data_IF_153735565487
#
_entry.id   IF_153735565487
#
_cell.length_a   1.000
_cell.length_b   1.000
_cell.length_c   1.000
_cell.angle_alpha   90.00
_cell.angle_beta   90.00
_cell.angle_gamma   90.00
#
_symmetry.space_group_name_H-M   'P 1'
#
loop_
_entity.id
_entity.type
_entity.pdbx_description
1 polymer ?
#
# COMPACT_ATOMS: atom_id res chain seq x y z
N UNK A 1 68.06 18.23 9.83
CA UNK A 1 66.33 18.31 9.41
C UNK A 1 66.26 16.78 10.24
N UNK A 2 65.56 16.54 10.63
CA UNK A 2 65.28 15.17 11.53
C UNK A 2 64.24 13.98 10.66
N UNK A 3 64.70 13.28 10.53
CA UNK A 3 64.00 11.93 9.85
C UNK A 3 62.69 11.41 10.42
N UNK A 4 61.62 12.10 9.39
CA UNK A 4 60.36 11.65 10.05
C UNK A 4 59.46 10.29 9.47
N UNK A 5 60.82 9.01 8.89
CA UNK A 5 60.08 8.53 7.49
C UNK A 5 59.60 7.11 8.56
N UNK A 6 59.99 7.11 9.64
CA UNK A 6 59.34 6.02 10.55
C UNK A 6 58.30 6.76 10.90
N UNK A 7 57.79 7.79 12.05
CA UNK A 7 56.84 8.31 12.20
C UNK A 7 55.77 8.46 11.09
N UNK A 8 55.96 8.60 9.71
CA UNK A 8 54.92 8.59 8.69
C UNK A 8 54.60 7.29 8.27
N UNK A 9 55.19 6.16 8.39
CA UNK A 9 55.35 4.52 8.57
C UNK A 9 54.25 4.12 9.41
N UNK A 10 54.54 4.35 10.59
CA UNK A 10 53.73 3.84 11.83
C UNK A 10 52.08 4.52 11.68
N UNK A 11 52.08 5.74 11.05
CA UNK A 11 50.93 6.38 10.78
C UNK A 11 50.09 5.63 9.87
N UNK A 12 51.10 5.64 8.60
CA UNK A 12 50.30 4.61 7.94
C UNK A 12 49.71 3.46 7.77
N UNK A 13 50.68 2.49 8.92
CA UNK A 13 49.89 1.04 9.67
C UNK A 13 48.76 1.39 10.40
N UNK A 14 48.50 2.42 11.20
CA UNK A 14 47.27 2.56 11.98
C UNK A 14 45.93 2.83 11.48
N UNK A 15 46.66 3.96 10.25
CA UNK A 15 45.22 4.21 9.26
C UNK A 15 45.06 3.12 8.91
N UNK A 16 45.80 2.13 8.05
CA UNK A 16 45.06 0.58 7.36
C UNK A 16 44.59 0.08 8.18
N UNK A 17 45.08 -0.11 9.42
CA UNK A 17 43.69 -0.46 10.68
C UNK A 17 42.87 -0.31 11.14
N UNK A 18 42.70 0.92 11.50
CA UNK A 18 41.43 1.99 11.19
C UNK A 18 40.33 1.64 10.42
N UNK A 19 41.11 1.58 8.82
CA UNK A 19 40.51 1.47 7.78
C UNK A 19 39.79 -0.20 7.59
N UNK A 20 40.47 -1.02 8.19
CA UNK A 20 40.44 -2.58 7.98
C UNK A 20 38.69 -2.40 9.26
N UNK A 21 39.02 -1.79 10.10
CA UNK A 21 38.41 -2.37 11.62
C UNK A 21 37.39 -1.81 11.27
N UNK A 22 36.99 0.01 10.60
CA UNK A 22 35.78 0.57 9.80
C UNK A 22 35.30 -0.28 9.03
N UNK A 23 35.92 -0.76 7.95
CA UNK A 23 35.46 -1.54 6.66
C UNK A 23 34.75 -3.19 7.26
N UNK A 24 35.17 -3.64 8.29
CA UNK A 24 34.98 -5.19 9.14
C UNK A 24 33.90 -4.38 9.60
N UNK A 25 33.19 -3.35 10.32
CA UNK A 25 32.33 -3.16 11.07
C UNK A 25 31.07 -2.88 10.01
N UNK A 26 31.27 -2.28 8.90
CA UNK A 26 30.21 -1.90 7.76
C UNK A 26 29.40 -3.54 7.24
N UNK A 27 30.81 -3.77 7.15
CA UNK A 27 30.12 -5.70 7.00
C UNK A 27 29.33 -6.21 7.62
N UNK A 28 29.80 -5.99 9.03
CA UNK A 28 28.92 -6.90 9.62
C UNK A 28 27.49 -6.44 9.66
N UNK A 29 27.45 -4.61 9.89
CA UNK A 29 25.88 -4.44 9.73
C UNK A 29 25.38 -4.75 8.18
N UNK A 30 25.61 -4.99 7.34
CA UNK A 30 24.80 -5.35 6.42
C UNK A 30 24.48 -6.80 6.15
N UNK A 31 25.37 -7.22 7.11
CA UNK A 31 25.43 -8.76 7.13
C UNK A 31 23.83 -8.64 8.08
N UNK A 32 24.09 -7.88 8.99
CA UNK A 32 22.59 -7.97 10.14
C UNK A 32 21.17 -7.42 9.33
N UNK A 33 21.76 -6.76 8.57
CA UNK A 33 20.33 -5.65 7.99
C UNK A 33 20.10 -6.53 7.13
N UNK A 34 21.08 -7.50 6.27
CA UNK A 34 20.29 -8.54 5.24
C UNK A 34 19.56 -9.48 5.98
N UNK A 35 19.68 -10.00 7.08
CA UNK A 35 19.64 -11.29 7.96
C UNK A 35 17.88 -10.89 8.65
N UNK A 36 17.84 -9.46 9.24
CA UNK A 36 16.54 -8.85 9.96
C UNK A 36 15.74 -8.61 8.76
N UNK A 37 16.13 -8.05 7.57
CA UNK A 37 14.89 -8.02 6.60
C UNK A 37 14.59 -9.24 5.81
N UNK A 38 15.33 -10.17 5.54
CA UNK A 38 15.05 -11.60 5.09
C UNK A 38 13.95 -12.48 6.07
N UNK A 39 14.03 -12.36 7.67
CA UNK A 39 13.10 -12.67 8.61
C UNK A 39 12.37 -12.00 8.45
N UNK A 40 12.14 -10.41 8.36
CA UNK A 40 10.38 -9.46 8.03
C UNK A 40 9.71 -10.10 7.08
N UNK A 41 10.90 -10.24 5.91
CA UNK A 41 9.78 -10.70 5.00
C UNK A 41 9.65 -12.30 5.14
N UNK A 42 9.75 -13.18 5.52
CA UNK A 42 9.51 -13.83 5.54
C UNK A 42 8.44 -14.62 6.34
N UNK A 43 8.49 -13.61 7.84
CA UNK A 43 7.31 -13.83 8.88
C UNK A 43 6.16 -13.01 8.27
N UNK A 44 5.90 -11.91 7.55
CA UNK A 44 4.83 -11.71 6.52
C UNK A 44 4.20 -12.45 5.84
N UNK A 45 5.07 -12.76 5.18
CA UNK A 45 4.74 -13.60 3.84
C UNK A 45 3.98 -15.26 4.23
N UNK A 46 4.62 -15.63 5.67
CA UNK A 46 3.90 -16.90 6.48
C UNK A 46 2.18 -16.18 6.46
N UNK A 47 2.12 -14.94 6.87
CA UNK A 47 1.22 -14.38 8.00
C UNK A 47 0.50 -14.00 6.63
N UNK A 48 0.42 -13.52 5.20
CA UNK A 48 0.21 -13.07 4.15
C UNK A 48 -0.47 -14.74 3.79
N UNK A 49 0.26 -15.50 3.75
CA UNK A 49 -0.47 -17.28 3.29
C UNK A 49 -1.45 -17.50 4.04
N UNK A 50 -0.87 -17.30 5.47
CA UNK A 50 -2.15 -17.94 6.31
C UNK A 50 -3.44 -17.23 5.95
N UNK A 51 -3.73 -16.01 6.23
CA UNK A 51 -4.38 -15.29 5.83
C UNK A 51 -5.63 -15.82 4.73
N UNK A 52 -4.85 -15.70 3.59
CA UNK A 52 -5.44 -16.20 1.88
C UNK A 52 -5.64 -17.35 1.98
N UNK A 53 -5.25 -18.50 3.55
CA UNK A 53 -5.97 -19.82 3.49
C UNK A 53 -7.74 -19.55 3.92
N UNK A 54 -7.13 -18.49 4.94
CA UNK A 54 -8.39 -18.34 5.65
C UNK A 54 -9.40 -17.88 5.25
N UNK A 55 -9.16 -16.50 4.31
CA UNK A 55 -9.98 -15.94 3.40
C UNK A 55 -10.68 -17.39 2.58
N UNK A 56 -9.97 -17.88 1.91
CA UNK A 56 -10.35 -19.18 0.94
C UNK A 56 -11.39 -20.48 1.74
N UNK A 57 -11.14 -20.30 2.79
CA UNK A 57 -12.08 -21.68 3.96
C UNK A 57 -13.24 -20.51 4.36
N UNK A 58 -13.24 -19.58 4.52
CA UNK A 58 -14.67 -18.16 4.57
C UNK A 58 -15.27 -18.39 3.44
N UNK A 59 -14.44 -18.60 2.23
CA UNK A 59 -15.33 -18.24 0.69
C UNK A 59 -16.10 -19.26 0.72
N UNK A 60 -15.69 -20.61 1.18
CA UNK A 60 -16.20 -21.49 1.35
C UNK A 60 -17.32 -22.06 1.62
N UNK A 61 -17.25 -21.13 2.82
CA UNK A 61 -18.16 -21.12 3.98
C UNK A 61 -19.04 -20.18 3.98
N UNK A 62 -18.71 -19.27 2.62
CA UNK A 62 -19.97 -18.70 2.80
C UNK A 62 -20.95 -19.03 1.29
N UNK A 63 -20.12 -19.58 0.20
CA UNK A 63 -20.81 -20.17 -0.91
C UNK A 63 -21.43 -21.69 -0.64
N UNK A 64 -21.44 -22.06 0.53
CA UNK A 64 -21.61 -23.39 1.01
C UNK A 64 -23.35 -22.97 1.69
N UNK A 65 -23.92 -22.77 0.73
CA UNK A 65 -25.77 -23.16 1.02
C UNK A 65 -25.56 -24.81 1.29
N UNK A 66 -26.16 -24.28 2.71
CA UNK A 66 -26.52 -26.10 3.27
C UNK A 66 -28.07 -26.55 2.26
N UNK A 67 -27.31 -26.76 1.39
CA UNK A 67 -28.39 -27.59 0.35
C UNK A 67 -29.79 -28.25 1.12
N UNK A 68 -30.23 -27.98 1.82
CA UNK A 68 -31.78 -28.59 2.01
C UNK A 68 -32.79 -28.77 0.92
N UNK A 69 -33.07 -29.97 0.82
CA UNK A 69 -34.51 -30.09 -0.50
C UNK A 69 -35.47 -29.41 -0.09
N UNK A 70 -35.59 -28.71 -1.74
CA UNK A 70 -37.24 -28.06 -2.68
C UNK A 70 -38.00 -28.97 -1.83
N UNK A 71 -39.23 -27.36 -1.10
CA UNK A 71 -40.62 -27.67 -1.20
C UNK A 71 -40.79 -26.13 -2.31
N UNK A 72 -41.46 -26.27 -2.60
CA UNK A 72 -42.41 -24.64 -3.33
C UNK A 72 -43.52 -25.28 -3.26
N UNK A 73 -44.76 -25.11 -3.58
CA UNK A 73 -44.74 -23.12 -4.13
C UNK A 73 -46.05 -22.66 -3.49
N UNK A 74 -45.98 -21.07 -3.95
CA UNK A 74 -47.29 -20.57 -4.26
C UNK A 74 -47.72 -19.55 -3.08
N UNK A 75 -48.66 -18.58 -4.23
CA UNK A 75 -48.09 -17.15 -4.81
C UNK A 75 -48.87 -15.98 -3.86
N UNK A 76 -48.29 -14.68 -4.18
CA UNK A 76 -48.87 -13.27 -4.12
C UNK A 76 -48.66 -12.41 -4.67
N UNK A 77 -49.30 -10.68 -4.98
CA UNK A 77 -49.15 -10.10 -5.94
C UNK A 77 -48.70 -8.95 -6.12
N UNK A 78 -48.62 -9.07 -7.69
CA UNK A 78 -47.59 -8.07 -8.63
C UNK A 78 -47.63 -6.61 -8.15
N UNK A 79 -46.69 -5.67 -7.88
CA UNK A 79 -46.72 -4.13 -8.23
C UNK A 79 -45.45 -4.28 -9.52
N UNK A 80 -45.94 -3.81 -10.71
CA UNK A 80 -44.94 -3.03 -12.03
C UNK A 80 -44.31 -2.13 -11.38
N UNK A 81 -42.92 -1.51 -10.95
CA UNK A 81 -42.31 -0.76 -10.88
C UNK A 81 -41.50 -0.59 -12.65
N UNK A 82 -41.22 0.44 -12.79
CA UNK A 82 -41.04 -0.04 -14.23
C UNK A 82 -39.67 -0.01 -14.23
N UNK A 83 -38.96 -0.25 -15.57
CA UNK A 83 -37.49 -0.89 -16.01
C UNK A 83 -37.23 0.55 -16.26
N UNK A 84 -36.38 1.09 -15.14
CA UNK A 84 -35.56 2.47 -15.58
C UNK A 84 -34.05 1.56 -16.27
N UNK A 85 -33.37 2.32 -17.06
CA UNK A 85 -32.41 1.58 -16.76
C UNK A 85 -31.25 2.62 -16.30
N UNK A 86 -30.66 1.40 -15.55
CA UNK A 86 -29.67 1.92 -14.01
C UNK A 86 -28.50 2.44 -15.01
N UNK A 87 -27.98 4.22 -14.82
CA UNK A 87 -26.65 4.61 -15.14
C UNK A 87 -25.55 3.22 -14.45
N UNK A 88 -24.88 3.19 -15.38
CA UNK A 88 -23.70 1.99 -15.01
C UNK A 88 -23.00 2.96 -14.03
N UNK A 89 -23.44 2.46 -12.60
CA UNK A 89 -22.29 3.35 -11.45
C UNK A 89 -21.19 2.29 -11.05
N UNK A 90 -20.17 3.01 -10.93
CA UNK A 90 -18.75 2.06 -10.74
C UNK A 90 -19.07 0.58 -9.42
N UNK A 91 -19.18 -0.14 -9.40
CA UNK A 91 -19.70 -1.21 -8.65
C UNK A 91 -18.14 -1.25 -7.34
N UNK A 92 -17.38 -0.01 -7.14
CA UNK A 92 -16.31 0.03 -6.32
C UNK A 92 -16.90 1.85 -6.05
N UNK A 93 -16.42 1.84 -4.91
CA UNK A 93 -16.64 2.84 -3.76
C UNK A 93 -15.39 3.72 -4.74
N UNK A 94 -15.46 5.37 -4.37
CA UNK A 94 -14.61 5.99 -5.01
C UNK A 94 -13.21 5.89 -4.43
N UNK A 95 -13.11 5.53 -2.68
CA UNK A 95 -12.23 5.33 -2.49
C UNK A 95 -11.23 4.22 -2.79
N UNK A 96 -11.96 3.21 -2.91
CA UNK A 96 -11.03 1.40 -3.27
C UNK A 96 -10.51 2.24 -4.58
N UNK A 97 -11.42 2.40 -5.26
CA UNK A 97 -10.44 3.36 -6.87
C UNK A 97 -9.36 3.80 -6.84
N UNK A 98 -9.49 5.06 -5.94
CA UNK A 98 -8.38 5.77 -5.54
C UNK A 98 -7.57 4.99 -5.03
N UNK A 99 -6.99 4.42 -4.05
CA UNK A 99 -6.17 3.53 -3.06
C UNK A 99 -5.85 2.54 -4.50
N UNK A 100 -6.72 1.96 -5.32
CA UNK A 100 -6.25 1.05 -6.58
C UNK A 100 -5.51 1.60 -7.09
N UNK A 101 -5.71 2.89 -8.00
CA UNK A 101 -5.04 3.73 -8.79
C UNK A 101 -4.17 3.98 -8.92
N UNK A 102 -4.05 4.38 -7.30
CA UNK A 102 -2.31 4.96 -6.73
C UNK A 102 -1.64 3.72 -6.41
N UNK A 103 -2.01 2.18 -6.27
CA UNK A 103 -1.21 1.05 -6.14
C UNK A 103 -0.29 0.41 -7.28
N UNK A 104 -1.81 0.93 -8.07
CA UNK A 104 -1.13 0.44 -10.13
C UNK A 104 -0.42 1.52 -10.35
N UNK A 105 -0.66 2.55 -10.54
CA UNK A 105 0.47 3.56 -11.21
C UNK A 105 1.26 4.56 -10.28
N UNK A 106 1.11 4.48 -8.86
CA UNK A 106 2.33 5.12 -8.22
C UNK A 106 1.54 6.26 -8.28
N UNK A 107 2.57 7.08 -7.30
CA UNK A 107 2.73 8.73 -7.02
C UNK A 107 1.99 9.39 -8.06
N UNK A 108 0.58 10.09 -7.94
CA UNK A 108 -0.30 11.01 -9.13
C UNK A 108 -0.50 12.47 -8.46
N UNK A 109 -0.74 13.01 -8.88
CA UNK A 109 -1.66 14.73 -8.96
C UNK A 109 -2.73 14.42 -8.78
N UNK A 110 -3.71 15.68 -8.01
CA UNK A 110 -5.36 15.72 -7.37
C UNK A 110 -5.88 16.00 -8.86
N UNK A 111 -5.37 16.61 -9.70
CA UNK A 111 -5.92 16.78 -11.35
C UNK A 111 -5.79 15.50 -12.36
N UNK A 112 -4.71 14.71 -12.24
CA UNK A 112 -4.65 13.47 -13.13
C UNK A 112 -5.53 12.00 -11.73
N UNK A 113 -6.00 12.63 -10.57
CA UNK A 113 -7.10 11.94 -10.28
C UNK A 113 -8.79 12.27 -10.60
N UNK A 114 -8.57 13.47 -10.43
CA UNK A 114 -9.67 13.70 -10.97
C UNK A 114 -10.10 13.71 -12.80
N UNK A 115 -9.45 13.89 -13.53
CA UNK A 115 -9.56 13.41 -14.90
C UNK A 115 -10.04 11.71 -14.87
N UNK A 116 -9.39 10.63 -14.13
CA UNK A 116 -9.72 9.70 -14.03
C UNK A 116 -10.98 9.24 -13.40
N UNK A 117 -11.69 10.31 -12.39
CA UNK A 117 -12.61 9.91 -11.77
C UNK A 117 -13.99 9.96 -12.55
N UNK A 118 -13.51 11.22 -13.45
CA UNK A 118 -14.26 11.42 -15.06
C UNK A 118 -14.56 10.41 -16.03
N UNK A 119 -13.62 10.06 -15.90
CA UNK A 119 -13.10 8.69 -17.00
C UNK A 119 -14.08 7.72 -16.89
N UNK A 120 -13.70 7.17 -15.40
CA UNK A 120 -14.68 6.04 -15.20
C UNK A 120 -16.00 6.17 -14.53
N UNK A 121 -16.59 7.48 -15.00
CA UNK A 121 -18.26 8.01 -14.69
C UNK A 121 -18.55 8.09 -13.30
N UNK A 122 -17.60 8.56 -12.83
CA UNK A 122 -17.66 8.64 -10.56
C UNK A 122 -18.20 9.98 -11.24
N UNK A 123 -17.96 11.31 -11.47
CA UNK A 123 -18.59 12.51 -12.05
C UNK A 123 -18.87 12.82 -13.16
N UNK A 124 -19.69 13.46 -13.52
CA UNK A 124 -20.29 14.04 -14.92
C UNK A 124 -19.04 15.26 -15.79
N UNK A 125 -18.79 16.15 -14.46
CA UNK A 125 -17.83 16.56 -15.15
C UNK A 125 -16.59 17.19 -13.99
N UNK A 126 -15.20 17.06 -14.60
CA UNK A 126 -13.99 18.32 -14.33
C UNK A 126 -14.26 19.03 -12.74
N UNK A 127 -15.22 19.77 -12.86
CA UNK A 127 -15.59 20.47 -11.58
C UNK A 127 -16.68 19.88 -10.76
N UNK A 128 -17.10 19.17 -11.18
CA UNK A 128 -17.81 18.29 -10.46
C UNK A 128 -17.42 17.75 -9.29
N UNK A 129 -16.52 16.94 -9.75
CA UNK A 129 -15.62 15.88 -9.52
C UNK A 129 -14.24 16.62 -8.39
N UNK A 130 -13.80 17.82 -8.23
CA UNK A 130 -12.73 18.21 -7.59
C UNK A 130 -12.93 18.32 -6.44
N UNK A 131 -14.11 18.57 -5.49
CA UNK A 131 -14.82 18.68 -4.70
C UNK A 131 -14.79 17.39 -3.91
N UNK A 132 -15.58 16.57 -4.40
CA UNK A 132 -15.92 15.09 -4.05
C UNK A 132 -14.64 14.56 -4.31
N UNK A 133 -13.72 14.55 -5.13
CA UNK A 133 -12.53 13.48 -4.72
C UNK A 133 -11.49 13.80 -4.07
N UNK A 134 -11.38 15.75 -3.91
CA UNK A 134 -10.40 15.99 -2.56
C UNK A 134 -11.44 15.69 -1.33
N UNK A 135 -12.61 15.69 -0.94
CA UNK A 135 -13.18 15.20 -0.10
C UNK A 135 -12.70 13.58 0.33
N UNK A 136 -12.73 12.88 -0.37
CA UNK A 136 -12.24 11.41 -0.74
C UNK A 136 -10.68 11.30 -0.01
N UNK A 137 -9.92 12.03 -0.94
CA UNK A 137 -8.47 11.87 -0.67
C UNK A 137 -8.02 12.32 0.84
N UNK A 138 -8.92 13.07 1.32
CA UNK A 138 -8.48 13.44 2.47
C UNK A 138 -9.03 12.62 3.60
N UNK A 139 -10.09 11.59 3.19
CA UNK A 139 -10.82 10.92 3.89
C UNK A 139 -9.91 9.96 4.15
N UNK A 140 -9.24 8.71 2.49
CA UNK A 140 -8.74 7.93 2.86
C UNK A 140 -7.08 8.32 3.06
N UNK A 141 -6.30 9.47 3.01
CA UNK A 141 -5.23 9.59 3.62
C UNK A 141 -4.74 10.05 5.03
N UNK A 142 -6.50 10.57 5.87
CA UNK A 142 -7.19 10.40 7.36
C UNK A 142 -6.85 8.78 7.99
N UNK A 143 -7.30 7.75 7.17
CA UNK A 143 -7.11 6.13 7.43
C UNK A 143 -6.29 5.62 6.83
N UNK A 144 -4.72 6.34 6.48
CA UNK A 144 -3.79 5.86 6.72
C UNK A 144 -3.79 4.86 5.28
N UNK A 145 -4.90 4.99 3.85
CA UNK A 145 -4.52 4.20 3.43
C UNK A 145 -3.38 4.64 2.09
N UNK A 146 -3.35 5.77 2.30
CA UNK A 146 -2.61 6.59 1.10
C UNK A 146 -2.37 7.92 1.53
N UNK A 147 -1.06 8.60 1.14
CA UNK A 147 -0.43 9.58 1.81
C UNK A 147 -0.33 10.63 0.75
N UNK A 148 -0.04 12.11 1.43
CA UNK A 148 0.16 13.26 0.71
C UNK A 148 1.51 13.83 0.63
N UNK A 149 2.04 13.43 -0.46
CA UNK A 149 3.64 14.01 -0.62
C UNK A 149 4.13 15.28 -0.29
N UNK A 150 5.17 15.85 -0.24
CA UNK A 150 5.61 17.55 0.18
C UNK A 150 5.23 18.48 -1.53
N UNK A 151 5.09 17.79 -2.22
CA UNK A 151 4.95 18.33 -3.53
C UNK A 151 3.69 18.37 -4.00
N UNK A 152 2.37 18.07 -3.29
CA UNK A 152 1.15 17.98 -3.18
C UNK A 152 0.37 16.36 -3.68
N UNK A 153 1.11 15.87 -4.65
CA UNK A 153 0.79 14.57 -5.00
C UNK A 153 0.62 13.64 -3.89
N UNK A 154 -0.39 13.13 -4.61
CA UNK A 154 -0.68 11.53 -3.49
C UNK A 154 -0.33 10.05 -4.09
N UNK A 155 0.12 9.69 -3.15
CA UNK A 155 0.75 8.18 -3.31
C UNK A 155 0.46 6.80 -2.24
N UNK A 156 0.68 5.99 -2.72
CA UNK A 156 -0.20 4.73 -2.11
C UNK A 156 1.07 4.31 -0.51
N UNK A 157 0.33 4.28 0.24
CA UNK A 157 1.11 4.24 1.52
C UNK A 157 2.10 2.91 1.49
N UNK A 158 3.61 2.70 1.19
CA UNK A 158 3.62 1.69 1.09
C UNK A 158 5.00 1.15 2.59
N UNK A 159 4.71 -0.23 2.59
CA UNK A 159 5.20 -0.94 3.88
C UNK A 159 6.74 -0.36 4.47
N UNK A 160 7.25 0.05 3.69
CA UNK A 160 8.61 0.86 4.24
C UNK A 160 8.64 1.81 5.46
N UNK A 161 7.41 2.47 4.67
CA UNK A 161 7.21 4.19 5.27
C UNK A 161 6.57 4.05 6.67
N UNK A 162 5.99 2.26 6.93
CA UNK A 162 4.69 2.37 8.50
C UNK A 162 5.81 2.20 9.57
N UNK A 163 7.33 1.96 9.10
CA UNK A 163 8.08 1.75 10.26
C UNK A 163 8.81 3.10 10.60
N UNK A 164 9.20 4.27 10.08
CA UNK A 164 9.57 5.36 10.17
C UNK A 164 8.21 6.28 11.06
N UNK A 165 7.03 6.20 11.16
CA UNK A 165 6.34 6.88 11.66
C UNK A 165 6.20 6.25 12.76
N UNK A 166 6.25 4.99 13.27
CA UNK A 166 6.42 4.38 14.50
C UNK A 166 7.61 4.57 15.69
N UNK A 167 8.74 4.98 15.21
CA UNK A 167 10.28 5.23 15.57
C UNK A 167 10.08 7.21 16.26
N UNK A 168 9.07 7.71 15.55
CA UNK A 168 8.93 8.79 16.12
C UNK A 168 8.16 9.94 17.73
N UNK A 169 7.78 8.28 18.06
CA UNK A 169 6.83 8.33 19.61
C UNK A 169 7.65 8.37 20.71
#
# INVERSE_FOLDING_TARGET
MRDIRGDLQDRAHLLEEQINTEQGQFEKLIEQFKAEHTNRIGDLTAELDATKTLMGVEDRRHSGTPSAPKAQPQPQPQQPQARQPKPRQPQQSLADFLVRKLSEVGAMSRADLCRLTVQEGYFADGDSAEPGVHATLMHVVKAGLIRQLPNGNFAPLTVVETIRLRQAI
#
